data_IF_699763314406
#
_entry.id   IF_699763314406
#
_cell.length_a   1.000
_cell.length_b   1.000
_cell.length_c   1.000
_cell.angle_alpha   90.00
_cell.angle_beta   90.00
_cell.angle_gamma   90.00
#
_symmetry.space_group_name_H-M   'P 1'
#
loop_
_entity.id
_entity.type
_entity.pdbx_description
1 polymer ?
#
# COMPACT_ATOMS: atom_id res chain seq x y z
N UNK A 1 20.43 27.65 -28.10
CA UNK A 1 19.37 26.56 -26.77
C UNK A 1 18.66 26.45 -27.69
N UNK A 2 18.40 25.18 -28.34
CA UNK A 2 16.41 24.64 -28.40
C UNK A 2 16.14 24.65 -27.21
N UNK A 3 14.85 24.95 -27.54
CA UNK A 3 13.52 25.47 -26.19
C UNK A 3 13.26 23.70 -26.41
N UNK A 4 13.51 22.43 -25.12
CA UNK A 4 12.61 21.32 -25.15
C UNK A 4 11.39 21.63 -25.14
N UNK A 5 10.12 21.64 -26.09
CA UNK A 5 9.09 21.94 -25.87
C UNK A 5 8.83 20.44 -25.62
N UNK A 6 8.54 19.92 -24.24
CA UNK A 6 8.19 19.20 -23.64
C UNK A 6 6.37 18.71 -23.64
N UNK A 7 5.80 17.79 -24.45
CA UNK A 7 4.42 17.63 -25.41
C UNK A 7 3.79 17.07 -23.69
N UNK A 8 2.72 17.68 -23.29
CA UNK A 8 1.84 16.27 -22.39
C UNK A 8 1.56 14.76 -22.48
N UNK A 9 2.02 14.48 -23.78
CA UNK A 9 1.81 12.94 -23.95
C UNK A 9 3.46 12.55 -22.99
N UNK A 10 4.59 13.01 -23.43
CA UNK A 10 5.89 13.01 -23.09
C UNK A 10 5.49 12.75 -21.74
N UNK A 11 4.99 13.53 -20.76
CA UNK A 11 4.81 13.78 -19.39
C UNK A 11 3.27 12.32 -18.76
N UNK A 12 2.52 12.57 -19.75
CA UNK A 12 1.96 10.85 -19.48
C UNK A 12 2.47 9.29 -19.63
N UNK A 13 3.37 9.80 -20.82
CA UNK A 13 4.02 8.49 -20.79
C UNK A 13 4.68 8.39 -19.42
N UNK A 14 5.74 9.29 -19.28
CA UNK A 14 6.86 9.53 -18.14
C UNK A 14 6.34 8.30 -17.07
N UNK A 15 5.15 9.68 -16.60
CA UNK A 15 4.09 9.58 -15.62
C UNK A 15 3.47 7.54 -15.59
N UNK A 16 3.36 6.95 -16.80
CA UNK A 16 2.81 5.67 -17.03
C UNK A 16 3.96 4.89 -16.62
N UNK A 17 5.32 5.41 -16.62
CA UNK A 17 6.28 4.57 -16.91
C UNK A 17 6.89 4.63 -15.39
N UNK A 18 6.67 5.43 -14.37
CA UNK A 18 7.15 5.64 -13.15
C UNK A 18 5.84 4.61 -12.24
N UNK A 19 4.68 4.86 -12.64
CA UNK A 19 3.62 4.09 -12.14
C UNK A 19 3.71 2.82 -12.10
N UNK A 20 4.19 2.13 -13.49
CA UNK A 20 4.41 0.34 -13.69
C UNK A 20 5.48 0.47 -13.20
N UNK A 21 6.89 1.24 -12.46
CA UNK A 21 7.96 0.74 -11.76
C UNK A 21 7.34 0.25 -10.45
N UNK A 22 6.66 1.83 -9.93
CA UNK A 22 6.01 2.07 -8.66
C UNK A 22 5.43 0.69 -8.15
N UNK A 23 4.28 -0.10 -9.11
CA UNK A 23 3.53 -1.05 -9.03
C UNK A 23 4.76 -2.29 -8.28
N UNK A 24 5.34 -2.37 -10.00
CA UNK A 24 6.55 -3.90 -9.77
C UNK A 24 7.18 -3.74 -8.52
N UNK A 25 7.35 -2.38 -8.05
CA UNK A 25 8.32 -2.50 -6.39
C UNK A 25 7.05 -3.00 -5.29
N UNK A 26 5.88 -2.35 -5.68
CA UNK A 26 4.84 -2.63 -4.33
C UNK A 26 4.66 -4.02 -4.06
N UNK A 27 4.50 -4.75 -5.62
CA UNK A 27 4.36 -6.12 -5.44
C UNK A 27 5.00 -7.12 -4.87
N UNK A 28 6.29 -6.59 -5.34
CA UNK A 28 8.04 -7.16 -5.18
C UNK A 28 8.02 -7.09 -3.26
N UNK A 29 7.80 -6.11 -2.53
CA UNK A 29 7.34 -6.00 -1.31
C UNK A 29 6.77 -6.42 -0.57
N UNK A 30 5.63 -6.55 -1.40
CA UNK A 30 4.47 -7.98 -0.61
C UNK A 30 4.63 -9.19 -1.32
N UNK A 31 5.67 -9.61 -1.84
CA UNK A 31 6.58 -11.00 -1.98
C UNK A 31 7.36 -11.28 -0.37
N UNK A 32 7.82 -10.04 -0.58
CA UNK A 32 9.23 -10.42 0.74
C UNK A 32 7.92 -10.56 2.19
N UNK A 33 7.17 -9.74 2.02
CA UNK A 33 6.17 -10.09 3.41
C UNK A 33 5.55 -11.01 3.53
N UNK A 34 4.80 -11.99 2.12
CA UNK A 34 4.27 -13.02 2.24
C UNK A 34 5.20 -14.36 2.63
N UNK A 35 6.68 -13.95 2.46
CA UNK A 35 7.96 -14.84 2.61
C UNK A 35 8.37 -14.59 4.31
N UNK A 36 8.28 -13.30 4.93
CA UNK A 36 8.81 -13.34 6.08
C UNK A 36 7.94 -13.72 7.36
N UNK A 37 6.74 -13.16 7.13
CA UNK A 37 5.49 -12.98 7.70
C UNK A 37 4.17 -13.41 6.89
N UNK A 38 4.42 -14.70 6.91
CA UNK A 38 2.72 -15.04 5.68
C UNK A 38 1.54 -15.60 6.50
N UNK A 39 1.59 -15.39 7.90
CA UNK A 39 0.45 -15.00 8.31
C UNK A 39 -0.20 -13.62 8.32
N UNK A 40 0.56 -12.78 8.48
CA UNK A 40 0.11 -10.88 8.29
C UNK A 40 -0.19 -11.03 7.00
N UNK A 41 0.43 -11.49 5.96
CA UNK A 41 0.34 -11.02 4.65
C UNK A 41 -1.09 -12.04 4.40
N UNK A 42 -1.37 -13.38 4.72
CA UNK A 42 -2.67 -13.93 4.43
C UNK A 42 -3.64 -13.10 5.24
N UNK A 43 -3.77 -13.17 6.26
CA UNK A 43 -4.80 -12.26 7.34
C UNK A 43 -5.07 -10.75 6.42
N UNK A 44 -3.87 -10.24 6.26
CA UNK A 44 -4.28 -8.71 5.79
C UNK A 44 -5.36 -9.11 4.36
N UNK A 45 -4.49 -9.87 3.69
CA UNK A 45 -5.46 -10.11 2.19
C UNK A 45 -7.15 -10.90 2.36
N UNK A 46 -7.07 -11.38 3.43
CA UNK A 46 -8.72 -12.05 3.80
C UNK A 46 -9.67 -10.89 4.40
N UNK A 47 -8.68 -9.96 5.27
CA UNK A 47 -9.29 -8.75 5.39
C UNK A 47 -10.01 -7.53 4.77
N UNK A 48 -8.66 -7.98 3.64
CA UNK A 48 -9.33 -6.87 2.58
C UNK A 48 -10.09 -7.05 1.35
N UNK A 49 -10.22 -8.66 1.47
CA UNK A 49 -10.73 -9.34 0.08
C UNK A 49 -10.28 -9.77 -0.75
N UNK A 50 -8.82 -8.81 -1.19
CA UNK A 50 -7.62 -9.44 -2.23
C UNK A 50 -6.46 -8.97 -2.11
N UNK A 51 -5.41 -9.60 -2.44
CA UNK A 51 -4.27 -8.79 -2.86
C UNK A 51 -4.08 -8.08 -2.95
N UNK A 52 -4.25 -7.25 -4.05
CA UNK A 52 -3.90 -5.79 -4.74
C UNK A 52 -4.90 -5.00 -3.63
N UNK A 53 -5.15 -5.24 -3.25
CA UNK A 53 -5.99 -4.08 -1.92
C UNK A 53 -4.93 -3.98 -0.82
N UNK A 54 -4.20 -5.48 -0.37
CA UNK A 54 -3.13 -5.92 0.88
C UNK A 54 -1.90 -4.92 -0.06
N UNK A 55 -1.45 -5.39 -0.50
CA UNK A 55 -0.51 -4.72 -1.31
C UNK A 55 -0.32 -3.14 -1.76
N UNK A 56 -1.60 -2.00 -1.90
CA UNK A 56 -1.86 -0.69 -2.32
C UNK A 56 -1.64 -0.49 -0.40
N UNK A 57 -2.89 -1.25 0.56
CA UNK A 57 -2.49 -0.49 2.00
C UNK A 57 -0.99 -1.01 2.59
N UNK A 58 -0.72 -1.61 2.30
CA UNK A 58 0.99 -1.71 2.86
C UNK A 58 2.13 -0.59 2.65
N UNK A 59 1.44 -0.69 1.59
CA UNK A 59 2.67 0.83 0.56
C UNK A 59 1.60 2.26 1.02
N UNK A 60 0.83 2.69 1.62
CA UNK A 60 0.02 3.68 2.09
C UNK A 60 0.68 4.27 3.35
N UNK A 61 0.67 5.57 2.87
CA UNK A 61 0.88 6.11 4.44
C UNK A 61 -0.68 6.52 4.95
N UNK A 62 -0.39 6.13 6.62
CA UNK A 62 -1.26 5.57 7.41
C UNK A 62 -1.48 6.78 8.44
N UNK A 63 -2.62 7.50 9.02
CA UNK A 63 -2.67 8.33 10.20
C UNK A 63 -2.70 7.47 11.67
N UNK A 64 -3.04 5.85 11.17
CA UNK A 64 -2.80 5.12 12.23
C UNK A 64 -1.58 5.17 12.46
N UNK A 65 -0.74 5.03 11.75
CA UNK A 65 1.15 4.85 11.45
C UNK A 65 1.66 6.06 11.52
N UNK A 66 0.87 6.80 12.59
CA UNK A 66 1.96 8.16 12.36
C UNK A 66 2.29 9.30 11.03
N UNK A 67 1.34 9.06 9.71
CA UNK A 67 1.88 9.47 8.33
C UNK A 67 2.99 8.37 8.03
N UNK A 68 3.36 6.92 8.66
CA UNK A 68 4.25 6.30 8.07
C UNK A 68 3.13 5.23 7.27
N UNK A 69 4.28 4.05 6.95
CA UNK A 69 3.77 2.88 5.79
C UNK A 69 3.53 1.81 6.80
N UNK A 70 3.05 0.84 6.52
CA UNK A 70 3.13 -0.26 7.55
C UNK A 70 4.69 -0.62 7.52
N UNK A 71 4.81 -0.76 6.38
CA UNK A 71 6.45 -1.97 6.02
C UNK A 71 7.68 -0.93 6.95
N UNK A 72 6.97 0.77 6.64
CA UNK A 72 8.15 0.88 7.86
C UNK A 72 8.02 0.81 9.70
N UNK A 73 7.14 0.62 9.62
CA UNK A 73 6.76 0.02 11.41
C UNK A 73 7.33 -1.72 11.67
N UNK A 74 7.17 -2.28 10.51
CA UNK A 74 7.62 -4.16 10.43
C UNK A 74 9.36 -3.79 10.54
N UNK A 75 9.41 -2.97 9.69
CA UNK A 75 11.27 -2.32 10.12
C UNK A 75 11.77 -1.97 11.36
N UNK A 76 10.85 -1.16 12.13
CA UNK A 76 10.95 -0.82 13.79
C UNK A 76 10.96 -1.41 14.64
N UNK A 77 10.00 -3.12 14.11
CA UNK A 77 9.79 -4.03 14.83
C UNK A 77 8.56 -3.56 16.13
N UNK A 78 7.74 -2.44 15.33
CA UNK A 78 6.50 -2.37 15.74
C UNK A 78 5.13 -3.05 14.85
N UNK A 79 5.61 -4.16 15.13
CA UNK A 79 4.69 -5.43 14.16
C UNK A 79 2.73 -5.35 15.13
N UNK A 80 2.98 -5.24 16.42
CA UNK A 80 1.80 -5.93 16.95
C UNK A 80 0.82 -4.30 16.29
N UNK A 81 1.39 -3.27 16.25
CA UNK A 81 0.49 -1.87 15.74
C UNK A 81 0.38 -2.40 14.33
N UNK A 82 0.72 -2.74 13.66
CA UNK A 82 0.23 -3.69 12.26
C UNK A 82 -0.91 -4.72 12.38
N UNK A 83 -0.27 -5.89 13.27
CA UNK A 83 -1.68 -6.12 13.43
C UNK A 83 -3.18 -5.71 14.70
N UNK A 84 -2.77 -4.56 15.34
CA UNK A 84 -4.34 -4.46 15.79
C UNK A 84 -5.11 -3.68 14.89
N UNK A 85 -4.35 -2.80 13.84
CA UNK A 85 -5.18 -1.93 12.70
C UNK A 85 -5.95 -3.29 11.79
N UNK A 86 -4.83 -4.32 11.43
CA UNK A 86 -5.29 -5.70 10.78
C UNK A 86 -6.79 -6.37 11.30
N UNK A 87 -6.66 -6.46 12.70
CA UNK A 87 -7.89 -6.72 13.65
C UNK A 87 -9.43 -5.77 13.67
N UNK A 88 -9.08 -4.17 13.49
CA UNK A 88 -9.92 -3.33 13.04
C UNK A 88 -10.71 -3.11 12.02
N UNK A 89 -9.96 -3.49 11.07
CA UNK A 89 -10.55 -4.04 9.38
C UNK A 89 -11.32 -4.76 9.17
N UNK A 90 -11.30 -6.35 10.26
CA UNK A 90 -11.46 -7.11 10.09
C UNK A 90 -12.94 -7.00 11.03
N UNK A 91 -12.89 -6.14 12.00
CA UNK A 91 -14.21 -5.90 12.53
C UNK A 91 -15.14 -5.17 11.59
N UNK A 92 -14.83 -4.02 11.37
CA UNK A 92 -15.54 -2.92 10.25
C UNK A 92 -16.30 -3.71 9.45
N UNK A 93 -17.17 -2.98 9.19
CA UNK A 93 -18.27 -3.89 8.08
C UNK A 93 -17.92 -3.38 6.91
N UNK A 94 -18.20 -4.10 5.89
CA UNK A 94 -17.73 -4.32 4.54
C UNK A 94 -17.83 -3.24 3.91
N UNK A 95 -18.66 -2.34 4.00
CA UNK A 95 -19.14 -0.85 3.49
C UNK A 95 -17.65 0.34 4.04
N UNK A 96 -17.43 -0.03 5.54
CA UNK A 96 -16.28 0.95 5.91
C UNK A 96 -14.84 0.05 5.65
N UNK A 97 -14.82 -0.88 5.34
CA UNK A 97 -13.38 -1.46 4.79
C UNK A 97 -13.67 -0.85 3.63
N UNK A 98 -14.22 -0.57 2.83
CA UNK A 98 -14.29 0.37 1.46
C UNK A 98 -13.91 1.88 1.43
N UNK A 99 -14.14 2.64 3.14
CA UNK A 99 -14.29 3.94 2.92
C UNK A 99 -12.91 4.26 3.77
N UNK A 100 -12.14 3.47 4.78
CA UNK A 100 -10.94 3.46 5.31
C UNK A 100 -9.96 3.42 3.98
N UNK A 101 -10.23 3.01 3.22
CA UNK A 101 -8.92 3.23 1.61
C UNK A 101 -9.66 4.41 1.06
N UNK A 102 -10.18 5.67 1.33
CA UNK A 102 -11.01 6.43 0.47
C UNK A 102 -10.79 7.96 1.18
N UNK A 103 -10.73 7.90 2.63
CA UNK A 103 -10.30 9.15 3.44
C UNK A 103 -9.00 9.36 3.66
N UNK A 104 -8.78 10.12 2.33
CA UNK A 104 -7.25 11.00 2.28
C UNK A 104 -7.62 11.54 0.74
N UNK A 105 -8.18 12.91 1.25
CA UNK A 105 -7.88 13.87 -0.13
C UNK A 105 -7.51 15.01 1.16
#
# INVERSE_FOLDING_TARGET
MRKVTIRFQDVATELAQINALRDDVMERAFVVLEQRHGTLAAMLVQSLGERQRAVRWMCRHQNAFSGRTAYELLADGEEDTVWDEIALLSDAPASARMSSARMAY
#
